data_IF_573591517632
#
_entry.id   IF_573591517632
#
_cell.length_a   1.000
_cell.length_b   1.000
_cell.length_c   1.000
_cell.angle_alpha   90.00
_cell.angle_beta   90.00
_cell.angle_gamma   90.00
#
_symmetry.space_group_name_H-M   'P 1'
#
loop_
_entity.id
_entity.type
_entity.pdbx_description
1 polymer ?
#
# COMPACT_ATOMS: atom_id res chain seq x y z
N UNK A 1 6.67 -5.26 18.82
CA UNK A 1 5.81 -4.57 17.76
C UNK A 1 5.26 -3.82 18.46
N UNK A 2 5.59 -2.56 17.54
CA UNK A 2 4.83 -1.64 17.95
C UNK A 2 3.44 -1.71 17.42
N UNK A 3 2.48 -1.33 18.50
CA UNK A 3 0.56 -1.52 18.20
C UNK A 3 0.44 -0.25 17.70
N UNK A 4 0.39 -0.21 16.54
CA UNK A 4 0.04 0.94 15.49
C UNK A 4 -1.40 0.71 15.35
N UNK A 5 -2.32 0.93 16.13
CA UNK A 5 -4.04 0.76 15.39
C UNK A 5 -4.15 1.75 14.58
N UNK A 6 -4.32 1.36 13.05
CA UNK A 6 -4.71 1.99 12.24
C UNK A 6 -5.85 2.93 12.41
N UNK A 7 -6.60 2.77 13.24
CA UNK A 7 -7.91 2.84 13.58
C UNK A 7 -8.52 4.57 13.76
N UNK A 8 -7.33 5.67 13.46
CA UNK A 8 -7.98 6.67 13.66
C UNK A 8 -7.06 7.46 12.39
N UNK A 9 -6.37 7.00 10.82
CA UNK A 9 -5.72 7.51 9.79
C UNK A 9 -7.02 7.37 8.66
N UNK A 10 -7.57 8.67 8.17
CA UNK A 10 -8.37 8.79 7.19
C UNK A 10 -7.86 9.52 5.77
N UNK A 11 -7.52 8.87 4.56
CA UNK A 11 -7.39 9.45 3.70
C UNK A 11 -8.58 10.29 3.13
N UNK A 12 -7.80 11.41 3.00
CA UNK A 12 -9.14 12.47 2.67
C UNK A 12 -8.15 13.31 1.17
N UNK A 13 -9.58 14.13 0.55
CA UNK A 13 -8.70 15.48 -0.37
C UNK A 13 -8.50 16.33 0.24
N UNK A 14 -7.82 17.19 0.36
CA UNK A 14 -7.21 18.49 0.99
C UNK A 14 -8.39 19.37 -0.14
N UNK A 15 -8.90 20.06 0.46
CA UNK A 15 -9.93 21.37 0.42
C UNK A 15 -9.50 22.96 0.86
N UNK A 16 -10.17 23.79 0.23
CA UNK A 16 -10.02 25.23 0.82
C UNK A 16 -11.99 25.53 1.06
N UNK A 17 -12.09 25.63 2.20
CA UNK A 17 -13.49 26.28 2.62
C UNK A 17 -13.41 27.37 3.63
N UNK A 18 -13.44 28.89 2.44
CA UNK A 18 -13.64 29.84 3.02
C UNK A 18 -11.78 29.74 4.08
N UNK A 19 -11.60 30.33 5.41
CA UNK A 19 -10.24 30.24 5.65
C UNK A 19 -9.78 28.89 5.76
N UNK A 20 -10.63 28.11 5.93
CA UNK A 20 -10.55 26.66 6.64
C UNK A 20 -9.51 26.07 5.52
N UNK A 21 -8.86 24.76 5.85
CA UNK A 21 -8.40 23.84 5.25
C UNK A 21 -9.01 22.99 5.77
N UNK A 22 -9.42 22.04 4.98
CA UNK A 22 -10.57 21.13 5.28
C UNK A 22 -9.88 19.82 4.42
N UNK A 23 -9.93 18.78 5.21
CA UNK A 23 -9.87 17.48 4.20
C UNK A 23 -11.49 16.43 4.29
N UNK A 24 -11.74 16.47 2.70
CA UNK A 24 -13.21 15.18 2.70
C UNK A 24 -12.23 13.56 2.46
N UNK A 25 -13.36 13.33 3.64
CA UNK A 25 -13.28 11.67 3.05
C UNK A 25 -13.21 11.23 1.69
N UNK A 26 -12.15 10.63 0.92
CA UNK A 26 -12.21 10.38 -0.65
C UNK A 26 -12.70 9.01 -0.66
N UNK A 27 -12.64 8.14 -0.11
CA UNK A 27 -13.72 6.53 -0.19
C UNK A 27 -14.79 6.93 -0.04
N UNK A 28 -14.98 6.83 1.48
CA UNK A 28 -16.16 6.94 2.00
C UNK A 28 -16.59 8.19 2.02
N UNK A 29 -18.24 8.17 2.28
CA UNK A 29 -18.71 9.68 2.01
C UNK A 29 -18.47 9.49 3.64
N UNK A 30 -18.17 10.83 4.29
CA UNK A 30 -18.12 11.34 5.60
C UNK A 30 -18.28 12.91 5.98
N UNK A 31 -18.14 13.03 7.42
CA UNK A 31 -18.11 14.63 7.77
C UNK A 31 -16.73 15.36 7.23
N UNK A 32 -16.62 16.22 7.09
CA UNK A 32 -15.21 17.07 6.14
C UNK A 32 -14.65 17.43 7.67
N UNK A 33 -13.38 16.69 7.73
CA UNK A 33 -12.38 17.19 9.06
C UNK A 33 -11.25 18.45 8.62
N UNK A 34 -11.73 19.04 9.67
CA UNK A 34 -11.32 20.22 9.49
C UNK A 34 -9.49 20.32 9.95
N UNK A 35 -8.77 20.23 9.18
CA UNK A 35 -6.81 20.52 9.09
C UNK A 35 -6.45 21.42 10.05
N UNK A 36 -5.28 20.68 10.52
CA UNK A 36 -4.88 21.84 11.34
C UNK A 36 -3.32 22.63 10.48
N UNK A 37 -3.40 24.01 10.57
CA UNK A 37 -2.54 24.32 9.32
C UNK A 37 -1.33 24.68 10.16
N UNK A 38 -1.00 24.17 11.59
CA UNK A 38 0.16 24.39 12.25
C UNK A 38 1.40 22.87 11.68
N UNK A 39 0.41 22.19 10.75
CA UNK A 39 1.30 20.89 10.26
C UNK A 39 0.90 20.73 8.56
N UNK A 40 0.20 21.92 8.33
CA UNK A 40 0.26 21.75 6.52
C UNK A 40 1.12 21.39 5.75
N UNK A 41 2.50 21.97 5.69
CA UNK A 41 4.04 21.70 5.26
C UNK A 41 3.50 22.25 3.65
N UNK A 42 3.72 21.68 2.89
CA UNK A 42 3.49 22.04 1.49
C UNK A 42 2.08 21.44 0.83
N UNK A 43 1.22 20.94 2.23
CA UNK A 43 0.00 20.39 1.06
C UNK A 43 -0.89 21.47 0.78
N UNK A 44 -1.65 21.05 -0.39
CA UNK A 44 -2.16 22.39 -1.54
C UNK A 44 -3.66 21.13 -1.17
N UNK A 45 -4.75 22.29 -1.94
CA UNK A 45 -6.29 22.07 -2.48
C UNK A 45 -5.63 21.10 -3.58
N UNK A 46 -6.67 20.03 -3.70
CA UNK A 46 -6.61 18.86 -4.74
C UNK A 46 -5.44 17.83 -4.43
N UNK A 47 -4.79 17.97 -3.45
CA UNK A 47 -4.10 16.51 -2.75
C UNK A 47 -4.43 15.67 -2.07
N UNK A 48 -4.44 14.55 -2.29
CA UNK A 48 -4.90 13.50 -1.59
C UNK A 48 -3.24 12.90 -0.54
N UNK A 49 -4.43 13.36 1.14
CA UNK A 49 -3.24 13.09 2.21
C UNK A 49 -3.95 11.92 2.88
N UNK A 50 -3.18 11.53 3.84
CA UNK A 50 -3.70 10.86 4.91
C UNK A 50 -3.20 11.41 6.36
N UNK A 51 -4.69 11.97 7.00
CA UNK A 51 -4.39 12.38 8.08
C UNK A 51 -5.17 11.96 9.46
N UNK A 52 -4.62 11.78 10.42
CA UNK A 52 -4.77 11.45 12.16
C UNK A 52 -6.11 12.13 12.44
N UNK A 53 -7.30 11.58 12.80
CA UNK A 53 -8.10 12.41 13.58
C UNK A 53 -7.99 12.55 15.15
N UNK A 54 -7.94 13.80 15.66
CA UNK A 54 -7.20 14.14 17.08
C UNK A 54 -8.84 14.99 17.45
N UNK A 55 -9.33 15.01 18.51
CA UNK A 55 -10.67 15.94 19.27
C UNK A 55 -10.65 17.43 18.78
N UNK A 56 -11.29 17.44 18.19
CA UNK A 56 -11.45 18.48 17.13
C UNK A 56 -11.11 19.28 15.99
N UNK A 57 -9.65 18.63 15.43
CA UNK A 57 -8.70 18.75 14.07
C UNK A 57 -8.32 17.46 13.57
N UNK A 58 -7.85 17.71 12.45
CA UNK A 58 -7.11 16.07 11.91
C UNK A 58 -6.03 16.60 11.74
N UNK A 59 -4.57 16.47 12.24
CA UNK A 59 -3.32 16.43 12.01
C UNK A 59 -2.91 15.70 10.40
N UNK A 60 -2.17 16.42 9.81
CA UNK A 60 -1.59 15.88 8.63
C UNK A 60 -0.71 15.09 8.80
N UNK A 61 -0.61 13.59 8.67
CA UNK A 61 1.02 12.75 8.48
C UNK A 61 1.39 12.94 6.88
N UNK A 62 1.01 12.45 6.16
CA UNK A 62 1.52 12.82 4.96
C UNK A 62 0.63 13.18 3.43
N UNK A 63 1.33 13.97 2.35
CA UNK A 63 0.90 13.88 1.35
C UNK A 63 1.13 12.42 0.16
N UNK A 64 0.15 12.52 -0.06
CA UNK A 64 0.43 11.32 -1.22
C UNK A 64 0.79 11.71 -2.53
N UNK A 65 -0.29 12.79 -3.31
CA UNK A 65 -0.08 13.08 -4.55
C UNK A 65 -1.22 14.24 -4.89
N UNK A 66 -1.40 14.06 -5.94
CA UNK A 66 -2.74 14.78 -6.29
C UNK A 66 -4.16 13.61 -6.09
N UNK A 67 -5.60 13.92 -6.07
CA UNK A 67 -6.41 13.26 -5.67
C UNK A 67 -6.63 12.64 -7.60
N UNK A 68 -6.19 13.52 -9.10
CA UNK A 68 -6.69 13.13 -9.63
C UNK A 68 -5.57 11.91 -10.68
N UNK A 69 -4.69 11.82 -9.81
CA UNK A 69 -3.35 10.63 -9.86
C UNK A 69 -3.10 8.93 -9.17
N UNK A 70 -3.84 8.68 -10.39
CA UNK A 70 -4.23 7.09 -9.80
C UNK A 70 -3.50 6.33 -8.96
N UNK A 71 -2.39 6.62 -9.14
CA UNK A 71 -0.66 6.21 -8.07
C UNK A 71 -1.17 6.49 -7.05
N UNK A 72 -1.34 7.68 -6.86
CA UNK A 72 -1.60 8.57 -5.60
C UNK A 72 -3.19 7.63 -4.86
N UNK A 73 -4.19 7.75 -5.81
CA UNK A 73 -5.09 7.31 -5.25
C UNK A 73 -5.34 5.70 -4.93
N UNK A 74 -4.31 4.75 -5.63
CA UNK A 74 -3.53 3.35 -5.64
C UNK A 74 -3.07 3.51 -3.97
N UNK A 75 -2.16 4.31 -3.47
CA UNK A 75 -1.18 4.11 -2.60
C UNK A 75 -2.48 4.90 -1.29
N UNK A 76 -3.03 5.57 -1.90
CA UNK A 76 -4.21 5.91 -0.91
C UNK A 76 -5.21 4.64 -0.43
N UNK A 77 -5.59 4.02 -1.59
CA UNK A 77 -6.63 3.08 -1.16
C UNK A 77 -5.67 2.17 -0.21
N UNK A 78 -4.60 1.51 -0.29
CA UNK A 78 -3.91 0.64 0.48
C UNK A 78 -3.84 0.88 2.22
N UNK A 79 -3.44 2.55 1.98
CA UNK A 79 -3.52 2.84 3.36
C UNK A 79 -4.88 2.91 4.13
N UNK A 80 -6.06 3.00 3.01
CA UNK A 80 -7.73 3.12 3.57
C UNK A 80 -7.97 1.87 4.32
N UNK A 81 -7.76 1.03 3.49
CA UNK A 81 -8.08 -0.73 3.29
C UNK A 81 -6.69 -0.94 5.11
N UNK A 82 -6.23 -0.66 5.06
CA UNK A 82 -4.79 -1.46 6.51
C UNK A 82 -3.88 -2.49 5.73
N UNK A 83 -3.93 -2.51 4.13
CA UNK A 83 -3.55 -3.05 3.32
C UNK A 83 -1.65 -2.68 3.37
N UNK A 84 -1.48 -1.21 3.67
CA UNK A 84 -0.02 -0.70 3.12
C UNK A 84 1.01 -1.11 4.50
N UNK A 85 1.97 -1.78 4.30
CA UNK A 85 2.49 -2.74 5.17
C UNK A 85 3.89 -1.78 4.39
N UNK A 86 4.88 -1.96 5.59
CA UNK A 86 6.88 -2.02 5.08
C UNK A 86 7.21 -3.49 4.89
N UNK A 87 8.15 -3.47 3.86
CA UNK A 87 8.61 -5.18 3.31
C UNK A 87 9.79 -5.68 4.67
N UNK A 88 9.78 -6.40 5.08
CA UNK A 88 10.87 -6.65 6.37
C UNK A 88 11.82 -6.97 5.25
N UNK A 89 13.40 -6.29 5.62
CA UNK A 89 14.30 -7.04 4.90
C UNK A 89 14.99 -8.40 4.82
N UNK A 90 14.78 -9.11 3.15
CA UNK A 90 14.66 -10.49 3.05
C UNK A 90 16.21 -10.88 2.52
N UNK A 91 16.93 -11.82 3.11
CA UNK A 91 18.38 -12.02 2.60
C UNK A 91 17.83 -13.65 2.32
N UNK A 92 17.58 -13.99 0.75
CA UNK A 92 17.71 -15.35 0.73
C UNK A 92 18.69 -16.35 1.40
N UNK A 93 18.28 -16.90 1.86
CA UNK A 93 18.83 -18.59 2.78
C UNK A 93 19.26 -19.29 1.87
N UNK A 94 20.87 -19.95 1.35
CA UNK A 94 20.63 -21.07 0.57
C UNK A 94 19.93 -22.33 1.03
N UNK A 95 19.59 -22.75 0.11
CA UNK A 95 18.38 -24.04 -0.25
C UNK A 95 18.68 -25.15 0.61
N UNK A 96 17.90 -25.49 1.77
CA UNK A 96 18.27 -26.53 2.60
C UNK A 96 18.00 -27.64 1.49
N UNK A 97 19.11 -28.40 1.25
CA UNK A 97 19.31 -29.90 0.77
C UNK A 97 18.68 -31.28 1.18
N UNK A 98 18.93 -31.21 2.67
CA UNK A 98 18.90 -32.58 3.45
C UNK A 98 17.64 -32.78 3.27
N UNK A 99 17.28 -34.01 3.20
CA UNK A 99 15.66 -34.27 2.95
C UNK A 99 14.87 -34.36 1.84
N UNK A 100 15.41 -33.91 0.64
CA UNK A 100 15.15 -32.90 -0.62
C UNK A 100 15.43 -34.33 -1.52
N UNK A 101 14.47 -34.51 -3.04
CA UNK A 101 15.11 -35.46 -3.67
C UNK A 101 16.03 -34.58 -4.53
N UNK A 102 16.84 -34.75 -5.01
CA UNK A 102 17.74 -34.13 -6.40
C UNK A 102 16.98 -34.51 -8.24
N UNK A 103 16.10 -32.87 -8.24
CA UNK A 103 15.81 -33.20 -9.64
C UNK A 103 16.49 -32.19 -10.55
N UNK A 104 17.46 -31.62 -9.85
CA UNK A 104 17.95 -30.39 -11.26
C UNK A 104 18.68 -31.00 -12.60
N UNK A 105 18.85 -32.39 -12.65
CA UNK A 105 19.02 -32.95 -13.72
C UNK A 105 17.97 -33.22 -14.91
N UNK A 106 16.43 -33.29 -14.66
CA UNK A 106 15.43 -33.12 -14.69
C UNK A 106 14.67 -32.20 -15.23
N UNK A 107 14.97 -32.32 -16.98
CA UNK A 107 14.18 -31.10 -17.95
C UNK A 107 12.75 -30.77 -17.17
N UNK A 108 13.02 -29.64 -16.80
CA UNK A 108 11.46 -28.70 -16.28
C UNK A 108 11.30 -27.62 -17.24
N UNK A 109 10.11 -27.23 -16.81
CA UNK A 109 9.63 -26.19 -17.94
C UNK A 109 8.50 -25.64 -16.89
N UNK A 110 8.25 -23.93 -16.80
CA UNK A 110 7.17 -23.43 -16.74
C UNK A 110 6.08 -23.12 -17.73
N UNK A 111 5.05 -22.43 -17.30
CA UNK A 111 3.92 -21.96 -18.59
C UNK A 111 3.11 -20.94 -17.55
N UNK A 112 3.52 -19.53 -17.97
CA UNK A 112 3.03 -18.38 -17.69
C UNK A 112 2.70 -17.32 -18.78
N UNK A 113 1.65 -16.51 -18.27
CA UNK A 113 1.46 -15.16 -18.47
C UNK A 113 3.14 -14.36 -19.20
N UNK A 114 3.12 -13.56 -20.35
CA UNK A 114 4.42 -13.09 -20.46
C UNK A 114 4.93 -11.86 -19.41
N UNK A 115 3.94 -11.49 -18.57
CA UNK A 115 4.00 -10.44 -17.59
C UNK A 115 4.31 -10.89 -16.67
N UNK A 116 4.49 -12.37 -16.27
CA UNK A 116 4.75 -12.70 -14.68
C UNK A 116 5.92 -12.80 -14.05
N UNK A 117 6.10 -12.77 -12.93
CA UNK A 117 7.22 -13.00 -12.06
C UNK A 117 7.58 -13.79 -10.68
N UNK A 118 6.40 -14.41 -10.62
CA UNK A 118 6.26 -15.36 -9.40
C UNK A 118 5.81 -16.70 -10.22
N UNK A 119 6.83 -17.48 -10.15
CA UNK A 119 6.72 -18.79 -10.91
C UNK A 119 6.36 -19.92 -9.50
N UNK A 120 5.32 -20.04 -10.02
CA UNK A 120 4.86 -21.49 -8.57
C UNK A 120 4.77 -22.65 -8.14
N UNK A 121 4.88 -23.16 -9.90
CA UNK A 121 4.16 -24.25 -10.52
C UNK A 121 5.59 -24.53 -12.19
N UNK A 122 6.23 -26.02 -12.09
CA UNK A 122 6.95 -26.28 -12.87
C UNK A 122 6.15 -28.01 -13.38
N UNK A 123 6.80 -27.99 -14.69
CA UNK A 123 6.22 -29.41 -14.80
C UNK A 123 7.73 -30.00 -15.72
N UNK A 124 7.36 -31.40 -15.89
CA UNK A 124 8.69 -32.09 -16.70
C UNK A 124 7.82 -33.27 -16.90
N UNK A 125 8.17 -33.61 -18.11
CA UNK A 125 7.55 -35.00 -19.14
C UNK A 125 8.57 -36.37 -19.73
N UNK A 126 8.06 -37.29 -19.20
CA UNK A 126 9.05 -38.56 -19.89
C UNK A 126 7.86 -39.66 -19.84
N UNK A 127 8.68 -40.30 -20.82
CA UNK A 127 7.43 -41.46 -21.43
C UNK A 127 7.93 -42.81 -20.17
N UNK A 128 7.10 -42.80 -19.78
CA UNK A 128 6.48 -44.28 -18.82
C UNK A 128 7.04 -45.37 -19.62
N UNK A 129 8.07 -46.06 -19.15
CA UNK A 129 8.48 -47.51 -18.85
C UNK A 129 7.63 -48.45 -19.58
#
# INVERSE_FOLDING_TARGET
>A
MPDVSNEDAVVVEVERRGKLVVGEPFFVPGVPLVIDRKGLGDAEPGDLAVVHTNRGRARLERVLGKAKDIEAVMEGLLVHAGARTDFEPYRMPDPPVEGRVDLRDLTTFTIDPETAKDFDDALSIREEG
#
